data_IF_045723963030
#
_entry.id   IF_045723963030
#
_cell.length_a   1.000
_cell.length_b   1.000
_cell.length_c   1.000
_cell.angle_alpha   90.00
_cell.angle_beta   90.00
_cell.angle_gamma   90.00
#
_symmetry.space_group_name_H-M   'P 1'
#
loop_
_entity.id
_entity.type
_entity.pdbx_description
1 polymer ?
#
# COMPACT_ATOMS: atom_id res chain seq x y z
N UNK A 1 2.89 -7.83 -15.91
CA UNK A 1 3.23 -6.72 -16.79
C UNK A 1 4.29 -6.77 -18.30
N UNK A 2 5.41 -7.72 -18.14
CA UNK A 2 5.88 -8.12 -19.26
C UNK A 2 4.84 -8.48 -20.58
N UNK A 3 3.57 -9.03 -20.43
CA UNK A 3 2.81 -8.88 -21.59
C UNK A 3 2.20 -7.49 -22.33
N UNK A 4 2.64 -6.88 -21.98
CA UNK A 4 1.86 -5.48 -22.01
C UNK A 4 2.94 -4.24 -22.50
N UNK A 5 3.87 -3.87 -22.21
CA UNK A 5 5.25 -3.81 -23.31
C UNK A 5 4.89 -4.03 -24.69
N UNK A 6 5.36 -5.15 -24.91
CA UNK A 6 4.73 -6.11 -26.00
C UNK A 6 3.47 -5.61 -26.92
N UNK A 7 2.69 -5.36 -26.46
CA UNK A 7 1.23 -5.08 -26.98
C UNK A 7 1.45 -3.34 -27.73
N UNK A 8 2.13 -2.73 -27.03
CA UNK A 8 1.90 -1.17 -27.39
C UNK A 8 3.31 -1.22 -28.78
N UNK A 9 4.43 -2.02 -27.69
CA UNK A 9 5.83 -2.43 -28.80
C UNK A 9 5.14 -2.64 -30.11
N UNK A 10 4.57 -3.42 -30.46
CA UNK A 10 4.16 -4.73 -31.25
C UNK A 10 3.68 -3.22 -32.79
N UNK A 11 2.36 -2.55 -31.87
CA UNK A 11 1.80 -1.40 -32.63
C UNK A 11 2.64 -0.42 -33.18
N UNK A 12 4.05 0.17 -32.68
CA UNK A 12 4.79 1.25 -33.19
C UNK A 12 6.09 0.51 -34.12
N UNK A 13 5.84 -0.54 -34.03
CA UNK A 13 7.35 -1.60 -34.76
C UNK A 13 7.21 -1.28 -36.44
N UNK A 14 6.27 -0.54 -37.17
CA UNK A 14 6.07 -0.49 -38.33
C UNK A 14 7.32 1.41 -38.19
N UNK A 15 7.51 1.99 -37.08
CA UNK A 15 8.14 2.89 -37.59
C UNK A 15 9.48 2.59 -37.51
N UNK A 16 9.61 1.88 -36.66
CA UNK A 16 11.50 1.34 -36.66
C UNK A 16 11.75 0.82 -37.95
N UNK A 17 10.70 0.41 -38.71
CA UNK A 17 10.79 0.01 -39.96
C UNK A 17 11.14 0.85 -41.29
N UNK A 18 10.77 2.01 -40.82
CA UNK A 18 10.51 3.17 -41.84
C UNK A 18 11.81 4.21 -41.65
N UNK A 19 12.27 3.90 -40.45
CA UNK A 19 13.46 5.10 -39.87
C UNK A 19 15.01 5.02 -40.50
N UNK A 20 14.51 2.96 -40.96
CA UNK A 20 16.36 2.20 -41.40
C UNK A 20 16.09 2.78 -42.73
N UNK A 21 15.58 3.66 -43.25
CA UNK A 21 15.37 3.96 -45.03
C UNK A 21 16.15 5.74 -44.98
N UNK A 22 16.65 6.60 -44.11
CA UNK A 22 17.15 8.06 -43.84
C UNK A 22 18.29 8.16 -43.34
N UNK A 23 19.04 7.19 -43.29
CA UNK A 23 20.03 7.00 -43.03
C UNK A 23 21.45 6.99 -44.19
N UNK A 24 21.03 7.39 -45.18
CA UNK A 24 22.34 6.76 -46.24
C UNK A 24 22.88 8.41 -46.80
N UNK A 25 22.72 9.48 -45.88
CA UNK A 25 23.40 10.38 -45.82
C UNK A 25 24.57 10.81 -45.45
N UNK A 26 25.41 11.45 -45.90
CA UNK A 26 26.71 11.85 -45.44
C UNK A 26 26.14 12.45 -43.88
N UNK A 27 27.81 11.38 -42.81
CA UNK A 27 27.62 11.92 -41.72
C UNK A 27 28.13 13.11 -41.09
N UNK A 28 26.70 13.82 -41.38
CA UNK A 28 27.17 14.90 -40.06
C UNK A 28 26.78 14.13 -38.81
N UNK A 29 27.59 14.48 -37.93
CA UNK A 29 27.68 14.92 -36.17
C UNK A 29 26.51 15.91 -35.78
N UNK A 30 25.52 14.67 -35.68
CA UNK A 30 23.98 15.55 -35.28
C UNK A 30 23.50 15.28 -34.09
N UNK A 31 23.22 15.53 -32.75
CA UNK A 31 22.83 15.19 -31.89
C UNK A 31 21.31 14.17 -31.93
N UNK A 32 20.98 13.32 -31.05
CA UNK A 32 20.03 12.23 -31.32
C UNK A 32 19.19 12.82 -31.63
N UNK A 33 17.79 12.52 -32.08
CA UNK A 33 16.70 12.71 -33.03
C UNK A 33 15.68 12.02 -31.92
N UNK A 34 14.77 12.67 -31.20
CA UNK A 34 13.84 12.17 -30.45
C UNK A 34 12.39 12.70 -31.23
N UNK A 35 11.31 11.34 -31.40
CA UNK A 35 10.43 11.62 -31.40
C UNK A 35 9.55 10.61 -30.51
N UNK A 36 8.30 11.53 -30.24
CA UNK A 36 7.41 11.64 -29.06
C UNK A 36 6.02 10.15 -30.00
N UNK A 37 5.30 9.65 -28.71
CA UNK A 37 4.14 9.15 -29.83
C UNK A 37 3.26 9.31 -30.55
N UNK A 38 3.64 10.92 -30.86
CA UNK A 38 2.51 11.45 -32.11
C UNK A 38 3.51 11.86 -33.09
N UNK A 39 4.70 11.58 -33.73
CA UNK A 39 5.62 11.87 -34.56
C UNK A 39 6.17 13.49 -34.06
N UNK A 40 5.84 13.84 -32.97
CA UNK A 40 6.64 15.14 -32.64
C UNK A 40 8.33 15.57 -32.28
N UNK A 41 8.83 15.90 -32.83
CA UNK A 41 10.48 15.99 -32.49
C UNK A 41 10.42 16.69 -31.06
N UNK A 42 11.20 16.25 -30.19
CA UNK A 42 11.80 16.56 -29.09
C UNK A 42 13.16 16.81 -28.13
N UNK A 43 13.21 17.53 -27.67
CA UNK A 43 14.61 17.48 -26.51
C UNK A 43 15.05 16.62 -26.49
N UNK A 44 13.92 15.93 -24.94
CA UNK A 44 14.17 15.53 -23.74
C UNK A 44 13.47 14.08 -23.69
N UNK A 45 13.60 13.19 -23.25
CA UNK A 45 12.23 12.20 -22.75
C UNK A 45 11.78 12.81 -21.23
N UNK A 46 10.26 12.26 -21.16
CA UNK A 46 9.74 12.28 -20.06
C UNK A 46 9.13 10.34 -20.10
N UNK A 47 8.40 10.77 -18.73
CA UNK A 47 7.92 9.15 -18.28
C UNK A 47 6.52 9.85 -17.32
N UNK A 48 5.73 8.89 -17.78
CA UNK A 48 4.35 9.10 -16.53
C UNK A 48 4.68 8.81 -15.21
N UNK A 49 3.97 9.27 -14.55
CA UNK A 49 4.23 9.09 -13.23
C UNK A 49 2.81 8.15 -12.72
N UNK A 50 2.79 7.56 -12.12
CA UNK A 50 2.12 6.54 -11.53
C UNK A 50 2.18 6.76 -10.21
N UNK A 51 0.86 7.66 -9.48
CA UNK A 51 0.56 7.67 -8.12
C UNK A 51 -0.45 6.98 -7.84
N UNK A 52 -1.44 6.70 -8.69
CA UNK A 52 -3.17 5.93 -8.70
C UNK A 52 -3.06 4.42 -8.88
N UNK A 53 -4.05 3.71 -7.91
CA UNK A 53 -3.81 2.53 -8.51
C UNK A 53 -4.99 2.04 -9.31
N UNK A 54 -5.18 2.91 -10.07
CA UNK A 54 -6.54 2.08 -11.30
C UNK A 54 -5.89 1.47 -11.82
N UNK A 55 -6.51 0.35 -12.30
CA UNK A 55 -5.53 -0.75 -13.55
C UNK A 55 -5.50 0.19 -14.23
N UNK A 56 -6.24 1.17 -15.18
CA UNK A 56 -5.97 1.78 -15.96
C UNK A 56 -4.58 2.56 -15.95
N UNK A 57 -4.32 3.23 -14.90
CA UNK A 57 -3.09 3.90 -14.43
C UNK A 57 -1.85 2.86 -14.63
N UNK A 58 -1.81 1.96 -13.94
CA UNK A 58 -0.88 0.77 -14.31
C UNK A 58 -0.35 0.21 -15.77
N UNK A 59 -1.03 0.58 -16.74
CA UNK A 59 -1.13 0.37 -17.78
C UNK A 59 -0.42 1.64 -19.02
N UNK A 60 -0.36 3.14 -18.26
CA UNK A 60 0.03 4.24 -18.76
C UNK A 60 1.44 3.67 -18.99
N UNK A 61 2.55 4.00 -20.15
CA UNK A 61 3.39 3.79 -20.64
C UNK A 61 3.66 5.14 -21.56
N UNK A 62 4.67 5.48 -21.62
CA UNK A 62 5.11 6.74 -22.81
C UNK A 62 6.18 6.37 -23.25
N UNK A 63 5.87 6.28 -24.67
CA UNK A 63 7.38 5.64 -25.95
C UNK A 63 7.40 6.65 -26.48
N UNK A 64 9.04 6.54 -26.39
CA UNK A 64 9.94 7.29 -27.70
C UNK A 64 10.40 6.59 -28.85
N UNK A 65 10.78 7.49 -29.77
CA UNK A 65 11.45 6.68 -31.07
C UNK A 65 12.92 7.48 -31.08
N UNK A 66 13.73 6.93 -31.01
CA UNK A 66 15.40 7.78 -30.71
C UNK A 66 16.14 7.01 -31.76
N UNK A 67 16.52 7.84 -32.69
CA UNK A 67 17.72 7.90 -33.85
C UNK A 67 19.21 8.56 -32.97
N UNK A 68 19.86 7.43 -33.00
CA UNK A 68 21.35 8.26 -32.60
C UNK A 68 22.23 7.84 -33.81
N UNK A 69 23.19 8.93 -34.04
CA UNK A 69 24.07 8.52 -34.86
C UNK A 69 25.49 8.49 -34.80
N UNK A 70 26.02 8.77 -33.39
CA UNK A 70 27.53 8.20 -33.22
C UNK A 70 27.26 7.27 -31.86
N UNK A 71 28.24 6.52 -31.50
CA UNK A 71 28.21 5.80 -30.23
C UNK A 71 28.92 6.87 -29.31
N UNK A 72 27.66 5.59 -28.13
CA UNK A 72 27.62 6.50 -26.73
C UNK A 72 26.85 7.90 -26.25
N UNK A 73 25.75 8.10 -27.63
CA UNK A 73 24.79 9.33 -27.33
C UNK A 73 24.03 9.02 -26.31
N UNK A 74 24.36 10.19 -25.47
CA UNK A 74 23.37 10.69 -24.25
C UNK A 74 22.13 11.76 -24.86
N UNK A 75 20.98 11.14 -24.35
CA UNK A 75 20.15 12.05 -24.30
C UNK A 75 19.18 12.18 -22.75
N UNK A 76 18.98 13.41 -22.56
CA UNK A 76 17.89 13.77 -21.59
C UNK A 76 16.71 13.05 -21.18
N UNK A 77 16.34 13.02 -19.86
CA UNK A 77 15.45 12.28 -19.21
C UNK A 77 14.80 13.10 -18.06
N UNK A 78 13.54 13.42 -18.07
CA UNK A 78 12.86 14.30 -16.88
C UNK A 78 12.57 13.35 -16.02
N UNK A 79 12.97 13.61 -14.57
CA UNK A 79 12.56 12.61 -13.83
C UNK A 79 11.27 13.49 -12.59
N UNK A 80 10.47 13.35 -12.88
CA UNK A 80 9.02 13.48 -12.02
C UNK A 80 9.33 13.87 -10.62
N UNK A 81 9.56 13.28 -10.00
CA UNK A 81 9.72 12.75 -8.66
C UNK A 81 10.58 11.49 -7.96
N UNK A 82 10.57 11.80 -7.00
CA UNK A 82 11.79 10.25 -6.43
C UNK A 82 10.70 8.88 -6.53
N UNK A 83 11.45 7.76 -6.95
CA UNK A 83 10.81 6.94 -7.32
C UNK A 83 11.86 5.75 -7.78
N UNK A 84 10.95 5.13 -8.75
CA UNK A 84 11.34 3.62 -9.52
C UNK A 84 11.51 4.12 -11.18
N UNK A 85 11.88 4.04 -12.15
CA UNK A 85 11.67 3.84 -13.24
C UNK A 85 11.45 2.45 -13.90
N UNK A 86 10.68 1.89 -14.19
CA UNK A 86 10.61 0.73 -15.08
C UNK A 86 10.26 1.52 -16.81
N UNK A 87 11.49 0.86 -17.24
CA UNK A 87 11.88 1.33 -18.78
C UNK A 87 12.18 -0.31 -19.66
N UNK A 88 11.68 0.13 -20.70
CA UNK A 88 12.05 -1.14 -21.82
C UNK A 88 12.62 -0.48 -23.54
N UNK A 89 13.63 -0.64 -23.30
CA UNK A 89 14.17 -0.99 -24.55
C UNK A 89 14.23 -1.79 -25.63
N UNK A 90 13.78 -1.23 -27.24
CA UNK A 90 13.87 -2.38 -27.62
C UNK A 90 14.98 -1.63 -29.31
N UNK A 91 15.58 -2.76 -30.24
CA UNK A 91 15.98 -2.50 -30.95
C UNK A 91 16.51 -3.28 -31.87
N UNK A 92 17.52 -3.09 -33.46
CA UNK A 92 17.60 -4.04 -34.01
C UNK A 92 19.11 -4.39 -34.15
N UNK A 93 20.22 -3.44 -33.51
CA UNK A 93 21.35 -3.70 -32.79
C UNK A 93 21.39 -4.17 -31.94
N UNK A 94 23.08 -5.09 -31.62
CA UNK A 94 23.21 -5.41 -29.92
C UNK A 94 23.88 -3.92 -29.20
N UNK A 95 23.30 -3.73 -28.41
CA UNK A 95 23.68 -2.42 -27.86
C UNK A 95 23.54 -2.68 -26.14
N UNK A 96 24.35 -1.94 -25.60
CA UNK A 96 23.96 -1.51 -23.98
C UNK A 96 23.08 -0.19 -23.68
N UNK A 97 22.20 -0.35 -23.26
CA UNK A 97 21.87 1.38 -22.51
C UNK A 97 21.53 1.04 -21.31
N UNK A 98 22.03 2.35 -20.76
CA UNK A 98 21.98 2.52 -18.89
C UNK A 98 21.77 4.16 -18.48
N UNK A 99 20.72 4.34 -17.26
CA UNK A 99 20.65 5.76 -17.08
C UNK A 99 21.84 6.48 -16.10
N UNK A 100 22.10 7.04 -15.77
CA UNK A 100 22.86 8.35 -14.82
C UNK A 100 22.38 9.23 -14.44
N UNK A 101 23.28 9.72 -13.56
CA UNK A 101 22.55 11.26 -12.79
C UNK A 101 23.17 11.98 -13.14
N UNK A 102 24.44 11.92 -14.17
CA UNK A 102 25.68 13.03 -14.62
C UNK A 102 25.55 12.82 -16.19
N UNK A 103 25.60 13.88 -16.44
CA UNK A 103 25.71 14.30 -18.58
C UNK A 103 26.76 13.49 -18.48
N UNK A 104 28.27 13.57 -17.87
CA UNK A 104 29.58 12.69 -18.15
C UNK A 104 28.78 11.30 -18.10
N UNK A 105 28.25 10.55 -17.54
CA UNK A 105 27.59 9.55 -17.52
C UNK A 105 28.77 8.69 -16.75
N UNK A 106 29.30 9.51 -15.29
CA UNK A 106 30.04 8.71 -14.56
C UNK A 106 29.49 7.51 -13.40
N UNK A 107 27.97 8.17 -13.12
CA UNK A 107 27.60 7.60 -11.99
C UNK A 107 25.85 6.90 -12.52
N UNK A 108 25.89 5.64 -12.64
CA UNK A 108 24.62 4.92 -12.74
C UNK A 108 23.67 5.12 -11.94
N UNK A 109 22.37 4.98 -12.49
CA UNK A 109 21.16 5.33 -11.43
C UNK A 109 19.91 4.40 -11.39
N UNK A 110 21.02 3.08 -12.13
CA UNK A 110 20.58 1.57 -12.03
C UNK A 110 21.19 0.68 -12.55
N UNK A 111 20.49 -0.52 -13.11
CA UNK A 111 21.11 -1.47 -13.91
C UNK A 111 21.32 -1.02 -15.09
N UNK A 112 22.06 -1.48 -16.12
CA UNK A 112 22.53 -1.72 -17.50
C UNK A 112 21.52 -2.23 -18.26
N UNK A 113 20.48 -2.18 -19.27
CA UNK A 113 20.42 -3.14 -20.35
C UNK A 113 20.76 -3.71 -21.33
N UNK A 114 21.08 -4.77 -21.58
CA UNK A 114 21.92 -5.13 -22.79
C UNK A 114 21.14 -5.88 -23.58
N UNK A 115 21.03 -5.64 -24.89
CA UNK A 115 20.20 -5.92 -25.69
C UNK A 115 20.78 -6.73 -26.86
N UNK A 116 20.17 -7.62 -26.85
CA UNK A 116 21.30 -8.53 -27.95
C UNK A 116 20.28 -10.02 -28.79
N UNK A 117 20.65 -10.68 -30.05
CA UNK A 117 19.87 -11.74 -29.74
C UNK A 117 19.24 -12.67 -29.00
N UNK A 118 19.72 -12.33 -27.97
CA UNK A 118 19.58 -13.83 -26.55
C UNK A 118 18.19 -12.82 -25.69
N UNK A 119 18.29 -11.79 -26.32
CA UNK A 119 16.77 -10.86 -25.50
C UNK A 119 15.43 -11.21 -26.23
N UNK A 120 14.40 -10.26 -25.67
CA UNK A 120 13.09 -10.81 -26.27
C UNK A 120 13.00 -10.57 -27.56
N UNK A 121 12.76 -11.53 -28.77
CA UNK A 121 12.48 -10.98 -29.49
C UNK A 121 10.61 -10.51 -29.91
N UNK A 122 10.50 -9.25 -30.28
CA UNK A 122 9.74 -8.95 -30.93
C UNK A 122 9.05 -8.87 -31.97
N UNK A 123 9.92 -8.71 -33.32
CA UNK A 123 9.72 -8.65 -34.21
C UNK A 123 10.77 -9.62 -35.25
N UNK A 124 11.37 -10.14 -36.42
CA UNK A 124 12.14 -10.65 -36.96
C UNK A 124 13.38 -9.55 -37.03
N UNK A 125 14.56 -9.58 -36.60
CA UNK A 125 15.93 -8.91 -36.14
C UNK A 125 15.60 -7.75 -35.41
N UNK A 126 14.35 -7.64 -34.24
CA UNK A 126 13.91 -6.80 -33.49
C UNK A 126 13.64 -7.01 -32.18
N UNK A 127 14.83 -6.96 -31.06
CA UNK A 127 15.21 -7.08 -29.87
C UNK A 127 14.61 -6.65 -28.77
N UNK A 128 14.39 -6.44 -27.67
CA UNK A 128 14.10 -5.82 -26.37
C UNK A 128 13.77 -6.29 -25.12
N UNK A 129 14.46 -5.16 -24.04
CA UNK A 129 14.87 -6.12 -22.55
C UNK A 129 14.16 -5.06 -21.63
N UNK A 130 13.96 -5.29 -20.59
CA UNK A 130 13.57 -4.60 -19.27
C UNK A 130 14.52 -4.50 -18.56
N UNK A 131 14.33 -2.70 -18.04
CA UNK A 131 15.51 -1.83 -17.21
C UNK A 131 14.69 -1.76 -16.10
N UNK A 132 15.46 -1.16 -15.03
CA UNK A 132 15.32 -0.37 -14.31
C UNK A 132 16.00 0.75 -13.06
N UNK A 133 15.66 1.77 -12.96
CA UNK A 133 16.57 2.75 -12.61
C UNK A 133 15.50 3.59 -11.26
N UNK A 134 16.12 4.21 -10.47
CA UNK A 134 16.18 4.36 -8.91
C UNK A 134 16.60 6.22 -8.81
N UNK A 135 15.59 6.74 -8.04
CA UNK A 135 15.82 8.13 -8.72
C UNK A 135 15.67 8.47 -7.06
N UNK A 136 16.63 9.20 -5.96
CA UNK A 136 16.54 9.68 -4.84
C UNK A 136 15.51 11.02 -4.61
N UNK A 137 15.41 11.96 -6.29
CA UNK A 137 14.73 13.10 -6.46
C UNK A 137 14.33 13.27 -7.91
N UNK A 138 13.69 13.87 -7.48
CA UNK A 138 13.30 14.83 -9.23
C UNK A 138 14.43 15.43 -9.92
N UNK A 139 14.44 15.56 -11.13
CA UNK A 139 15.39 16.56 -11.74
C UNK A 139 15.98 15.37 -13.37
N UNK A 140 16.87 15.86 -13.58
CA UNK A 140 17.25 15.29 -15.42
C UNK A 140 18.47 14.58 -15.33
N UNK A 141 17.73 13.24 -15.46
CA UNK A 141 19.15 12.40 -15.47
C UNK A 141 19.35 12.13 -17.20
N UNK A 142 20.57 11.02 -17.66
CA UNK A 142 20.71 10.61 -18.76
C UNK A 142 20.75 9.64 -19.51
N UNK A 143 20.18 9.21 -20.38
CA UNK A 143 20.01 7.91 -20.79
C UNK A 143 21.06 7.73 -21.74
N UNK A 144 21.75 6.99 -21.92
CA UNK A 144 22.99 6.31 -22.98
C UNK A 144 23.34 5.13 -23.57
N UNK A 145 23.43 5.38 -24.84
CA UNK A 145 23.31 4.58 -26.19
C UNK A 145 24.42 4.29 -26.56
N UNK A 146 24.98 3.34 -26.21
CA UNK A 146 26.40 2.40 -26.44
C UNK A 146 26.72 2.22 -28.15
N UNK A 147 25.32 2.22 -28.77
CA UNK A 147 25.76 2.01 -30.68
C UNK A 147 25.14 2.63 -31.09
N UNK A 148 25.15 3.75 -32.83
CA UNK A 148 24.56 4.32 -33.30
C UNK A 148 23.31 3.50 -34.10
N UNK A 149 22.05 3.77 -33.49
CA UNK A 149 21.17 3.26 -34.43
C UNK A 149 19.52 3.82 -34.17
N UNK A 150 18.90 3.22 -33.97
CA UNK A 150 17.29 3.00 -33.63
C UNK A 150 16.98 2.27 -32.59
N UNK A 151 16.30 3.06 -31.55
CA UNK A 151 15.52 2.68 -30.72
C UNK A 151 14.32 2.86 -30.49
N UNK A 152 13.52 2.23 -29.71
CA UNK A 152 12.27 2.54 -29.12
C UNK A 152 12.84 2.36 -27.71
N UNK A 153 12.25 3.59 -26.89
CA UNK A 153 12.28 3.58 -25.35
C UNK A 153 10.72 3.62 -25.01
N UNK A 154 10.46 3.18 -23.82
CA UNK A 154 9.21 2.91 -23.76
C UNK A 154 9.06 3.03 -21.69
N UNK A 155 8.41 3.74 -21.16
CA UNK A 155 8.40 4.04 -20.17
C UNK A 155 7.63 4.12 -19.09
N UNK A 156 7.49 4.33 -17.81
CA UNK A 156 6.60 4.32 -16.64
C UNK A 156 7.30 4.60 -14.92
N UNK A 157 6.99 5.10 -14.53
CA UNK A 157 7.58 5.69 -13.17
C UNK A 157 6.66 5.48 -12.08
N UNK A 158 7.55 4.70 -11.00
CA UNK A 158 6.72 4.72 -9.50
C UNK A 158 6.92 5.29 -8.80
N UNK A 159 6.10 6.57 -7.96
CA UNK A 159 6.96 7.25 -6.98
C UNK A 159 7.42 6.43 -5.85
N UNK A 160 8.24 6.89 -5.08
CA UNK A 160 8.67 6.52 -3.73
C UNK A 160 8.80 7.20 -2.98
N UNK A 161 7.77 8.63 -3.17
CA UNK A 161 7.45 10.00 -2.06
C UNK A 161 6.27 9.38 -1.03
N UNK A 162 6.17 9.91 -0.04
CA UNK A 162 5.66 10.36 1.09
C UNK A 162 4.17 10.75 0.50
N UNK A 163 2.75 10.63 0.65
CA UNK A 163 1.35 10.69 0.07
C UNK A 163 0.23 10.93 1.39
N UNK A 164 -1.16 11.58 0.59
CA UNK A 164 -1.82 11.59 1.35
C UNK A 164 -2.68 10.26 0.83
N UNK A 165 -3.94 9.95 1.59
CA UNK A 165 -4.76 8.89 1.59
C UNK A 165 -6.09 9.71 1.05
N UNK A 166 -6.18 8.66 0.27
CA UNK A 166 -7.90 9.10 -0.29
C UNK A 166 -8.91 8.20 0.23
N UNK A 167 -9.74 8.00 1.02
CA UNK A 167 -11.06 6.87 1.12
C UNK A 167 -11.46 6.18 0.06
N UNK A 168 -11.15 4.86 0.03
CA UNK A 168 -11.75 3.99 -0.78
C UNK A 168 -11.15 3.87 -2.02
N UNK A 169 -9.97 4.86 -2.30
CA UNK A 169 -9.20 4.70 -3.58
C UNK A 169 -8.03 4.43 -3.30
N UNK A 170 -7.13 3.37 -4.19
CA UNK A 170 -5.91 2.78 -4.28
C UNK A 170 -4.68 3.87 -4.67
N UNK A 171 -3.99 3.32 -3.52
CA UNK A 171 -2.71 4.54 -4.11
C UNK A 171 -1.36 3.52 -4.26
N UNK A 172 -0.75 3.97 -5.41
CA UNK A 172 0.24 2.65 -5.76
C UNK A 172 1.50 3.19 -5.58
N UNK A 173 2.70 2.79 -4.65
CA UNK A 173 3.81 3.12 -4.47
C UNK A 173 5.02 1.97 -4.86
N UNK A 174 6.16 2.29 -5.08
CA UNK A 174 7.33 1.52 -5.03
C UNK A 174 7.96 1.86 -3.61
N UNK A 175 7.86 0.42 -3.02
CA UNK A 175 8.91 0.54 -1.68
C UNK A 175 10.25 -0.79 -1.51
N UNK A 176 11.51 0.09 -1.64
CA UNK A 176 12.74 -0.85 -1.65
C UNK A 176 13.69 -0.04 -1.07
N UNK A 177 14.73 -0.26 -0.80
CA UNK A 177 16.03 0.17 -0.52
C UNK A 177 17.30 -0.29 -1.30
N UNK A 178 17.84 0.28 -1.76
CA UNK A 178 19.14 0.17 -2.68
C UNK A 178 20.10 1.16 -2.66
N UNK A 179 20.99 0.47 -1.40
CA UNK A 179 21.91 1.04 -1.26
C UNK A 179 23.37 1.28 -2.21
N UNK A 180 23.67 0.44 -3.08
CA UNK A 180 24.62 0.47 -4.23
C UNK A 180 23.78 1.96 -5.73
N UNK A 181 22.72 2.58 -5.11
CA UNK A 181 21.89 3.38 -5.69
C UNK A 181 21.74 4.18 -4.85
N UNK A 182 22.19 4.55 -3.80
CA UNK A 182 21.31 5.62 -2.44
C UNK A 182 20.11 6.06 -2.65
N UNK A 183 19.30 4.87 -3.11
CA UNK A 183 18.02 4.91 -2.99
C UNK A 183 16.98 4.11 -1.52
N UNK A 184 16.43 5.14 -1.17
CA UNK A 184 15.86 4.32 -0.36
C UNK A 184 13.92 4.94 0.14
N UNK A 185 13.07 4.19 -0.11
CA UNK A 185 12.09 4.40 -0.19
C UNK A 185 11.19 3.04 0.60
N UNK A 186 11.96 2.44 1.98
CA UNK A 186 11.61 1.09 2.53
C UNK A 186 10.37 1.85 3.55
N UNK A 187 10.56 3.15 3.92
CA UNK A 187 9.73 3.47 4.46
C UNK A 187 8.90 4.76 4.01
N UNK A 188 7.17 4.13 3.49
CA UNK A 188 6.20 5.01 2.52
C UNK A 188 5.29 5.78 3.82
N UNK A 189 5.24 7.05 3.99
CA UNK A 189 4.14 7.41 4.88
C UNK A 189 3.47 7.93 3.90
N UNK A 190 1.76 7.59 4.65
CA UNK A 190 0.52 7.83 4.04
C UNK A 190 -0.21 8.90 5.12
N UNK A 191 -0.40 10.32 4.92
CA UNK A 191 -0.83 11.22 5.72
C UNK A 191 -2.61 10.93 5.30
N UNK A 192 -3.22 10.95 6.34
CA UNK A 192 -4.64 10.38 6.34
C UNK A 192 -4.97 11.13 7.33
N UNK A 193 -6.74 11.46 7.02
CA UNK A 193 -7.18 12.58 7.89
C UNK A 193 -9.00 11.91 7.96
N UNK A 194 -9.03 10.93 8.94
CA UNK A 194 -10.59 10.14 9.22
C UNK A 194 -11.81 11.68 8.82
N UNK A 195 -12.59 11.21 7.95
CA UNK A 195 -14.38 11.74 7.87
C UNK A 195 -14.39 11.75 9.32
N UNK A 196 -14.66 10.66 9.80
CA UNK A 196 -15.70 10.19 10.88
C UNK A 196 -14.84 9.61 11.86
N UNK A 197 -15.16 9.33 13.45
CA UNK A 197 -14.64 8.52 14.55
C UNK A 197 -15.08 7.61 14.01
N UNK A 198 -13.87 6.51 13.99
CA UNK A 198 -14.30 4.78 13.58
C UNK A 198 -12.95 4.02 13.34
N UNK A 199 -13.18 3.12 12.55
CA UNK A 199 -11.77 2.81 12.03
C UNK A 199 -11.53 2.44 10.59
N UNK A 200 -10.04 2.96 10.60
CA UNK A 200 -9.35 2.80 8.76
C UNK A 200 -8.94 1.27 9.04
N UNK A 201 -9.69 0.51 7.86
CA UNK A 201 -9.14 -0.89 7.09
C UNK A 201 -8.30 -0.31 5.86
N UNK A 202 -6.88 -1.07 6.36
CA UNK A 202 -6.21 -0.64 5.06
C UNK A 202 -5.55 -2.42 4.49
N UNK A 203 -6.12 -2.14 3.05
CA UNK A 203 -5.90 -3.47 2.29
C UNK A 203 -4.53 -3.20 1.59
N UNK A 204 -3.41 -3.76 1.40
CA UNK A 204 -2.49 -4.11 0.34
C UNK A 204 -2.56 -5.11 -0.83
N UNK A 205 -2.28 -4.60 -1.97
CA UNK A 205 -1.81 -5.47 -3.51
C UNK A 205 -0.41 -5.16 -3.74
N UNK A 206 0.21 -6.52 -3.87
CA UNK A 206 1.45 -6.97 -4.15
C UNK A 206 0.84 -6.81 -5.89
N UNK A 207 2.05 -6.10 -6.78
CA UNK A 207 2.14 -5.93 -7.91
C UNK A 207 3.42 -7.15 -8.58
N UNK A 208 3.60 -7.47 -7.88
CA UNK A 208 4.56 -8.84 -7.74
C UNK A 208 4.02 -10.25 -7.32
N UNK A 209 5.09 -11.24 -7.47
CA UNK A 209 3.94 -12.49 -7.18
C UNK A 209 4.33 -13.02 -6.21
N UNK A 210 5.38 -12.37 -5.31
CA UNK A 210 5.65 -12.27 -3.79
C UNK A 210 5.80 -10.91 -3.26
N UNK A 211 5.33 -11.03 -2.11
CA UNK A 211 5.42 -9.15 -1.71
C UNK A 211 4.80 -9.29 -0.13
N UNK A 212 5.38 -8.82 0.70
CA UNK A 212 4.83 -8.66 2.09
C UNK A 212 5.09 -6.92 2.62
N UNK A 213 4.51 -6.69 3.69
CA UNK A 213 4.20 -5.18 4.58
C UNK A 213 4.24 -5.61 6.10
N UNK A 214 4.95 -4.31 6.73
CA UNK A 214 4.35 -4.14 8.31
C UNK A 214 3.78 -2.73 8.04
N UNK A 215 2.86 -2.87 8.35
CA UNK A 215 1.89 -1.12 8.51
C UNK A 215 1.74 -0.90 9.88
N UNK A 216 1.60 0.27 9.93
CA UNK A 216 1.76 0.48 12.11
C UNK A 216 0.95 2.08 11.32
N UNK A 217 0.49 2.02 12.45
CA UNK A 217 -0.45 3.80 12.51
C UNK A 217 0.74 4.88 13.14
N UNK A 218 0.55 5.95 12.79
CA UNK A 218 1.77 7.12 13.30
C UNK A 218 0.62 8.08 13.70
N UNK A 219 1.17 8.87 14.73
CA UNK A 219 0.60 10.36 14.62
C UNK A 219 0.94 11.13 14.02
N UNK A 220 0.39 12.59 13.92
CA UNK A 220 0.53 14.13 13.61
C UNK A 220 2.04 13.86 13.71
N UNK A 221 2.92 13.62 14.10
CA UNK A 221 4.42 13.72 14.29
C UNK A 221 5.15 12.45 13.88
N UNK A 222 4.55 11.54 12.89
CA UNK A 222 5.01 10.37 12.71
C UNK A 222 5.34 9.54 13.99
N UNK A 223 5.15 9.38 14.84
CA UNK A 223 5.67 8.51 16.26
C UNK A 223 4.51 7.34 15.93
N UNK A 224 5.43 6.24 15.51
CA UNK A 224 4.33 5.14 16.07
C UNK A 224 3.49 5.08 17.26
N UNK A 225 2.42 4.51 17.52
CA UNK A 225 1.23 4.45 18.19
C UNK A 225 0.24 3.44 17.95
N UNK A 226 0.49 2.58 17.39
CA UNK A 226 0.27 0.93 16.99
C UNK A 226 1.24 0.31 17.32
N UNK A 227 1.43 -1.39 17.62
CA UNK A 227 2.41 -2.08 16.66
C UNK A 227 2.39 -2.52 15.22
N UNK A 228 3.32 -2.46 15.08
CA UNK A 228 3.02 -3.45 13.76
C UNK A 228 2.76 -4.69 13.27
N UNK A 229 1.77 -4.59 11.85
CA UNK A 229 1.03 -5.56 11.62
C UNK A 229 1.84 -6.04 10.43
N UNK A 230 1.95 -6.99 9.86
CA UNK A 230 2.74 -7.87 9.31
C UNK A 230 1.36 -8.26 8.05
N UNK A 231 1.83 -8.23 6.52
CA UNK A 231 0.60 -8.75 6.44
C UNK A 231 1.48 -9.09 4.57
N UNK A 232 1.19 -9.87 4.15
CA UNK A 232 1.85 -10.60 2.69
C UNK A 232 1.24 -11.39 1.40
N UNK A 233 1.38 -11.76 0.43
CA UNK A 233 0.45 -12.65 -0.47
C UNK A 233 -0.24 -13.49 -0.57
N UNK A 234 0.20 -14.72 0.79
CA UNK A 234 0.11 -15.96 0.47
C UNK A 234 -0.95 -16.16 1.87
N UNK A 235 -1.13 -15.20 2.43
CA UNK A 235 -2.79 -14.86 3.68
C UNK A 235 -3.21 -14.05 2.90
N UNK A 236 -4.52 -14.49 2.18
CA UNK A 236 -5.36 -13.58 1.96
C UNK A 236 -6.25 -12.48 2.33
N UNK A 237 -6.38 -12.21 3.69
CA UNK A 237 -7.11 -11.67 4.63
C UNK A 237 -6.18 -10.37 5.25
N UNK A 238 -4.75 -9.86 5.05
CA UNK A 238 -4.11 -8.92 5.17
C UNK A 238 -4.78 -7.52 5.67
N UNK A 239 -6.28 -7.23 6.34
CA UNK A 239 -6.91 -6.58 6.52
C UNK A 239 -6.67 -6.01 7.74
N UNK A 240 -5.48 -4.83 7.65
CA UNK A 240 -5.06 -3.80 9.03
C UNK A 240 -5.88 -3.05 9.58
N UNK A 241 -6.47 -3.22 10.69
CA UNK A 241 -7.56 -2.28 11.28
C UNK A 241 -6.87 -1.22 12.08
N UNK A 242 -7.16 0.14 12.41
CA UNK A 242 -7.13 0.94 13.44
C UNK A 242 -8.16 1.78 13.84
N UNK A 243 -8.33 2.03 15.56
CA UNK A 243 -9.34 2.48 15.27
C UNK A 243 -8.78 4.35 15.14
N UNK A 244 -9.88 5.74 14.76
CA UNK A 244 -9.65 6.39 14.47
C UNK A 244 -10.36 7.93 15.00
N UNK A 245 -10.12 9.07 15.09
CA UNK A 245 -10.44 9.83 15.37
C UNK A 245 -11.15 11.23 14.67
N UNK A 246 -12.58 11.64 13.95
CA UNK A 246 -12.34 12.39 13.32
C UNK A 246 -11.65 13.39 13.09
N UNK A 247 -11.38 14.00 12.28
CA UNK A 247 -10.35 15.10 12.15
C UNK A 247 -8.96 14.99 12.81
N UNK A 248 -8.45 13.91 13.27
CA UNK A 248 -7.48 14.10 13.73
C UNK A 248 -6.23 13.75 12.24
N UNK A 249 -4.60 14.07 12.58
CA UNK A 249 -4.03 13.75 11.77
C UNK A 249 -3.39 12.95 11.96
N UNK A 250 -2.97 11.19 10.80
CA UNK A 250 -2.24 10.29 11.46
C UNK A 250 -1.64 10.27 9.62
N UNK A 251 -0.37 9.50 10.21
CA UNK A 251 0.01 8.60 9.11
C UNK A 251 0.78 7.07 9.17
N UNK A 252 -0.26 6.51 7.82
CA UNK A 252 0.16 5.39 7.81
C UNK A 252 1.58 4.89 7.34
N UNK A 253 2.42 4.43 8.12
CA UNK A 253 4.00 3.99 8.15
C UNK A 253 3.31 2.52 7.04
N UNK A 254 4.08 2.48 5.78
CA UNK A 254 4.33 0.97 5.30
C UNK A 254 6.01 0.24 4.93
N UNK A 255 6.30 -0.35 5.68
CA UNK A 255 7.81 -0.76 5.48
C UNK A 255 7.35 -2.40 4.49
N UNK A 256 8.11 -2.33 3.09
CA UNK A 256 7.35 -3.83 2.49
C UNK A 256 8.77 -4.19 2.01
N UNK A 257 8.45 -5.28 1.73
CA UNK A 257 9.87 -6.05 0.96
C UNK A 257 9.90 -6.40 -0.49
N UNK A 258 8.44 -5.91 -0.88
CA UNK A 258 7.96 -5.67 -2.26
C UNK A 258 8.64 -4.06 -3.37
N UNK A 259 8.86 -4.61 -4.26
CA UNK A 259 8.84 -3.61 -5.40
C UNK A 259 7.94 -2.69 -5.52
N UNK A 260 6.71 -3.14 -5.95
CA UNK A 260 5.49 -2.45 -6.60
C UNK A 260 4.23 -2.82 -5.33
N UNK A 261 3.76 -2.20 -4.56
CA UNK A 261 2.18 -2.60 -4.18
C UNK A 261 1.77 -1.21 -4.23
N UNK A 262 -0.45 -1.76 -3.86
CA UNK A 262 -0.71 -0.51 -4.03
C UNK A 262 -1.86 -0.82 -2.60
N UNK A 263 -2.31 0.37 -2.00
CA UNK A 263 -2.61 0.59 -0.63
C UNK A 263 -4.13 1.54 -0.77
N UNK A 264 -5.24 0.53 -0.22
CA UNK A 264 -6.76 1.07 -0.14
C UNK A 264 -6.93 0.76 1.64
N UNK A 265 -7.39 2.07 1.48
CA UNK A 265 -7.75 2.74 3.11
C UNK A 265 -9.38 2.96 2.98
N UNK A 266 -10.07 2.11 3.85
CA UNK A 266 -11.51 2.62 4.03
C UNK A 266 -11.74 2.83 5.44
N UNK A 267 -12.81 4.05 5.79
CA UNK A 267 -12.94 4.24 7.14
C UNK A 267 -14.39 3.99 7.26
N UNK A 268 -14.76 3.45 8.52
CA UNK A 268 -15.66 2.80 9.06
C UNK A 268 -16.61 3.63 10.36
N UNK A 269 -17.36 4.14 10.24
CA UNK A 269 -17.74 5.25 11.11
C UNK A 269 -18.10 4.15 12.48
N UNK A 270 -18.32 4.28 13.34
CA UNK A 270 -18.35 3.91 14.70
C UNK A 270 -19.49 5.35 15.83
N UNK A 271 -20.90 4.57 16.08
CA UNK A 271 -21.05 5.36 16.94
C UNK A 271 -21.03 4.71 18.75
N UNK A 272 -20.21 5.81 19.19
CA UNK A 272 -20.16 5.41 20.80
C UNK A 272 -21.29 5.85 21.96
N UNK A 273 -21.52 4.60 22.58
CA UNK A 273 -22.97 4.88 23.58
C UNK A 273 -22.01 3.74 25.16
N UNK A 274 -20.91 3.98 25.32
CA UNK A 274 -20.68 3.53 26.67
C UNK A 274 -21.11 4.09 27.94
N UNK A 275 -20.66 3.65 29.14
CA UNK A 275 -20.28 4.72 30.19
C UNK A 275 -18.95 4.25 30.23
N UNK A 276 -18.65 5.31 30.95
CA UNK A 276 -17.02 5.65 31.20
C UNK A 276 -16.71 5.28 32.14
N UNK A 277 -17.25 4.91 33.34
CA UNK A 277 -17.34 4.43 34.53
C UNK A 277 -18.12 3.11 34.86
N UNK A 278 -17.83 2.23 36.12
CA UNK A 278 -19.01 1.00 36.13
C UNK A 278 -20.54 1.41 36.81
N UNK A 279 -20.50 2.20 37.33
CA UNK A 279 -21.52 3.28 38.06
C UNK A 279 -22.19 4.02 36.99
N UNK A 280 -22.51 4.46 35.80
CA UNK A 280 -22.61 5.05 34.72
C UNK A 280 -22.75 4.00 33.46
N UNK A 281 -22.61 3.02 34.10
CA UNK A 281 -22.86 1.60 32.93
C UNK A 281 -24.29 1.61 32.25
N UNK A 282 -23.77 1.88 31.05
CA UNK A 282 -24.66 1.95 29.50
C UNK A 282 -25.67 0.52 30.12
N UNK A 283 -27.51 0.88 29.41
CA UNK A 283 -27.95 -0.22 29.76
C UNK A 283 -28.09 -1.01 27.95
N UNK A 284 -27.61 -2.22 28.80
CA UNK A 284 -27.29 -3.13 27.68
C UNK A 284 -28.76 -4.22 27.56
N UNK A 285 -29.88 -3.89 26.49
CA UNK A 285 -30.85 -4.82 26.37
C UNK A 285 -30.72 -6.18 25.85
N UNK A 286 -31.35 -7.20 26.52
CA UNK A 286 -31.14 -8.62 26.09
C UNK A 286 -31.89 -8.29 24.81
N UNK A 287 -30.89 -9.59 24.00
CA UNK A 287 -30.96 -9.47 22.36
C UNK A 287 -30.69 -8.26 21.17
N UNK A 288 -30.30 -7.30 22.13
CA UNK A 288 -29.60 -6.37 21.10
C UNK A 288 -28.36 -5.92 21.23
N UNK A 289 -27.40 -5.79 20.12
CA UNK A 289 -25.98 -5.35 19.67
C UNK A 289 -25.94 -4.01 20.64
N UNK A 290 -24.63 -3.72 21.13
CA UNK A 290 -23.87 -2.23 21.46
C UNK A 290 -22.90 -2.33 20.97
N UNK A 291 -21.94 -1.19 20.09
CA UNK A 291 -21.18 -1.35 19.48
C UNK A 291 -20.44 0.26 20.34
N UNK A 292 -18.82 -0.12 20.38
CA UNK A 292 -17.70 0.46 20.77
C UNK A 292 -17.07 1.10 19.96
N UNK A 293 -15.69 1.99 20.40
CA UNK A 293 -14.47 2.32 20.25
C UNK A 293 -13.50 2.94 21.31
N UNK A 294 -12.35 1.94 20.73
CA UNK A 294 -10.97 2.12 21.96
C UNK A 294 -10.15 3.09 21.27
N UNK A 295 -9.76 4.14 20.75
CA UNK A 295 -8.94 4.51 20.17
C UNK A 295 -7.57 4.84 20.86
N UNK A 296 -6.65 4.81 19.72
CA UNK A 296 -5.17 4.63 20.36
C UNK A 296 -5.52 5.89 21.33
N UNK A 297 -5.61 6.88 21.12
CA UNK A 297 -5.09 7.81 22.58
C UNK A 297 -5.99 7.65 23.58
N UNK A 298 -6.63 6.63 23.77
CA UNK A 298 -7.16 5.94 25.02
C UNK A 298 -6.35 5.47 26.01
N UNK A 299 -6.62 5.76 27.01
CA UNK A 299 -5.73 4.96 28.20
C UNK A 299 -6.08 3.80 28.99
N UNK A 300 -5.30 2.89 28.84
CA UNK A 300 -5.44 1.23 29.46
C UNK A 300 -6.33 1.22 30.66
N UNK A 301 -6.32 1.85 31.62
CA UNK A 301 -7.48 2.51 32.85
C UNK A 301 -8.51 2.97 31.98
N UNK A 302 -8.87 3.28 31.01
CA UNK A 302 -9.89 3.86 30.84
C UNK A 302 -10.74 2.46 30.33
N UNK A 303 -11.97 2.39 30.27
CA UNK A 303 -13.23 1.75 30.39
C UNK A 303 -14.74 2.09 29.91
N UNK A 304 -15.16 1.03 28.61
CA UNK A 304 -16.17 1.02 28.42
C UNK A 304 -16.87 0.44 29.13
N UNK A 305 -18.11 0.70 29.84
CA UNK A 305 -19.24 0.12 30.56
C UNK A 305 -20.25 -0.01 30.42
N UNK A 306 -20.94 -1.75 30.44
CA UNK A 306 -22.10 -2.03 29.92
C UNK A 306 -23.05 -2.45 31.17
N UNK A 307 -24.27 -2.90 31.42
CA UNK A 307 -24.78 -3.57 31.76
C UNK A 307 -26.10 -3.83 31.69
N UNK A 308 -26.64 -5.26 32.35
CA UNK A 308 -27.89 -5.44 31.86
C UNK A 308 -28.32 -6.75 33.13
N UNK A 309 -29.66 -6.75 33.60
CA UNK A 309 -30.51 -7.02 34.57
C UNK A 309 -31.62 -8.39 34.21
N UNK A 310 -30.94 -9.00 35.28
CA UNK A 310 -32.00 -10.44 35.22
C UNK A 310 -33.01 -10.56 36.09
N UNK A 311 -34.39 -10.40 35.73
CA UNK A 311 -35.54 -10.85 36.93
C UNK A 311 -35.34 -12.25 37.29
N UNK A 312 -35.03 -12.97 36.99
CA UNK A 312 -34.92 -14.91 37.26
C UNK A 312 -33.51 -15.41 36.20
N UNK A 313 -33.54 -16.72 36.91
CA UNK A 313 -32.59 -17.22 36.56
C UNK A 313 -32.64 -17.53 34.74
N UNK A 314 -31.93 -17.23 33.98
CA UNK A 314 -32.04 -17.14 32.72
C UNK A 314 -30.50 -17.87 31.97
N UNK A 315 -30.82 -18.89 30.75
CA UNK A 315 -29.46 -19.18 30.09
C UNK A 315 -28.97 -18.12 29.24
N UNK A 316 -27.49 -17.96 28.55
CA UNK A 316 -27.61 -16.59 28.13
C UNK A 316 -26.25 -17.21 27.25
N UNK A 317 -25.95 -16.45 26.21
CA UNK A 317 -24.62 -16.30 25.41
C UNK A 317 -24.33 -14.83 25.40
N UNK A 318 -22.92 -14.37 25.53
CA UNK A 318 -22.42 -13.40 24.44
C UNK A 318 -21.81 -13.67 23.30
N UNK A 319 -22.59 -12.88 22.79
CA UNK A 319 -21.70 -12.64 21.32
C UNK A 319 -20.42 -11.20 21.18
N UNK A 320 -19.17 -11.42 21.17
CA UNK A 320 -18.37 -10.42 21.03
C UNK A 320 -17.61 -10.40 19.68
N UNK A 321 -18.17 -9.05 18.82
CA UNK A 321 -17.38 -9.16 17.63
C UNK A 321 -16.46 -7.72 17.65
N UNK A 322 -15.77 -8.00 16.13
CA UNK A 322 -14.90 -6.30 16.38
C UNK A 322 -13.57 -6.57 15.67
N UNK A 323 -12.82 -5.75 15.93
CA UNK A 323 -11.49 -5.55 14.88
C UNK A 323 -10.74 -4.71 16.67
N UNK A 324 -9.69 -5.61 16.21
CA UNK A 324 -8.64 -4.99 16.96
C UNK A 324 -7.15 -5.02 16.47
N UNK A 325 -6.21 -4.00 16.57
CA UNK A 325 -4.92 -4.10 16.32
C UNK A 325 -3.84 -4.93 17.08
N UNK A 326 -3.01 -5.51 16.44
CA UNK A 326 -2.66 -6.84 17.13
C UNK A 326 -2.10 -7.49 18.46
N UNK A 327 -2.33 -6.01 19.17
CA UNK A 327 -2.60 -6.73 20.84
C UNK A 327 -3.67 -6.93 21.61
N UNK A 328 -4.83 -6.35 21.07
CA UNK A 328 -6.04 -7.02 21.48
C UNK A 328 -7.39 -6.12 22.12
N UNK A 329 -8.21 -6.17 21.91
CA UNK A 329 -8.96 -5.32 23.02
C UNK A 329 -10.23 -6.27 24.27
N UNK A 330 -10.06 -6.22 25.52
CA UNK A 330 -10.40 -7.07 26.12
C UNK A 330 -11.77 -6.74 26.27
N UNK A 331 -12.67 -7.73 26.69
CA UNK A 331 -14.14 -8.03 27.37
C UNK A 331 -14.18 -8.95 28.27
N UNK A 332 -14.71 -8.31 29.41
CA UNK A 332 -14.59 -9.07 30.87
C UNK A 332 -16.02 -8.95 31.17
N UNK A 333 -17.25 -10.04 31.81
CA UNK A 333 -18.00 -9.80 32.46
C UNK A 333 -18.06 -10.19 34.03
N UNK A 334 -18.68 -8.89 34.55
CA UNK A 334 -18.18 -9.42 36.59
C UNK A 334 -19.60 -9.49 36.91
N UNK A 335 -20.28 -9.75 38.08
CA UNK A 335 -20.77 -9.01 38.66
C UNK A 335 -20.80 -9.83 40.72
N UNK A 336 -21.58 -9.50 41.58
CA UNK A 336 -21.21 -10.15 42.85
C UNK A 336 -21.84 -11.66 42.80
N UNK A 337 -22.38 -12.36 41.89
CA UNK A 337 -23.12 -13.24 41.73
C UNK A 337 -22.17 -14.52 40.79
N UNK A 338 -21.34 -13.92 40.29
CA UNK A 338 -20.28 -14.93 39.46
C UNK A 338 -19.26 -14.78 39.89
N UNK A 339 -18.67 -16.13 40.35
CA UNK A 339 -17.22 -16.43 40.67
C UNK A 339 -16.13 -16.41 39.76
N UNK A 340 -16.94 -16.15 38.36
CA UNK A 340 -15.92 -16.38 37.23
C UNK A 340 -15.69 -15.08 36.51
N UNK A 341 -14.36 -14.62 35.74
CA UNK A 341 -15.05 -13.69 34.41
C UNK A 341 -14.77 -14.21 33.30
N UNK A 342 -16.21 -13.80 32.19
CA UNK A 342 -15.58 -14.28 30.93
C UNK A 342 -14.76 -13.36 30.41
N UNK A 343 -13.19 -13.65 30.11
CA UNK A 343 -12.31 -12.80 29.43
C UNK A 343 -12.24 -12.94 27.98
N UNK A 344 -12.72 -12.24 27.25
CA UNK A 344 -12.96 -12.33 26.07
C UNK A 344 -11.53 -11.73 24.82
N UNK A 345 -10.85 -12.02 24.57
CA UNK A 345 -10.21 -11.14 23.38
C UNK A 345 -10.43 -10.77 22.56
N UNK A 346 -10.43 -9.74 22.01
CA UNK A 346 -10.60 -9.72 20.45
C UNK A 346 -9.36 -8.99 19.48
N UNK A 347 -8.91 -10.06 18.91
CA UNK A 347 -7.69 -10.17 18.08
C UNK A 347 -7.92 -10.11 16.95
N UNK A 348 -7.06 -9.04 16.29
CA UNK A 348 -6.97 -8.79 14.76
C UNK A 348 -8.41 -8.63 13.64
N UNK A 349 -8.48 -8.57 12.59
CA UNK A 349 -9.35 -8.30 11.93
C UNK A 349 -10.51 -9.19 11.95
N UNK A 350 -12.02 -8.62 11.92
CA UNK A 350 -13.56 -9.33 11.70
C UNK A 350 -13.43 -10.50 12.63
N UNK A 351 -12.87 -10.26 13.90
CA UNK A 351 -13.19 -11.25 14.93
C UNK A 351 -14.48 -11.27 15.47
N UNK A 352 -14.83 -12.80 15.63
CA UNK A 352 -16.59 -12.81 16.32
C UNK A 352 -16.31 -14.25 17.16
N UNK A 353 -16.64 -14.11 18.24
CA UNK A 353 -16.84 -15.17 19.19
C UNK A 353 -18.29 -15.09 20.54
N UNK A 354 -18.93 -16.18 20.58
CA UNK A 354 -20.12 -16.52 20.99
C UNK A 354 -20.03 -17.39 22.33
N UNK A 355 -20.03 -16.93 23.81
CA UNK A 355 -19.34 -17.67 24.84
C UNK A 355 -20.69 -17.45 25.77
N UNK A 356 -20.98 -19.09 26.18
CA UNK A 356 -22.13 -19.51 26.83
C UNK A 356 -21.91 -18.36 28.71
N UNK A 357 -23.05 -18.13 28.66
CA UNK A 357 -22.75 -17.32 29.92
C UNK A 357 -23.29 -18.39 31.14
N UNK A 358 -22.06 -18.79 32.02
CA UNK A 358 -22.58 -19.92 33.32
C UNK A 358 -21.82 -19.62 34.36
N UNK A 359 -22.37 -19.72 35.53
CA UNK A 359 -21.74 -20.03 36.92
C UNK A 359 -21.27 -21.32 37.34
N UNK A 360 -19.68 -21.34 38.02
CA UNK A 360 -19.16 -22.61 38.34
C UNK A 360 -20.30 -23.68 38.71
N UNK A 361 -21.44 -23.63 38.93
CA UNK A 361 -22.15 -24.78 39.66
C UNK A 361 -23.47 -24.67 38.85
N UNK A 362 -23.76 -23.95 37.74
CA UNK A 362 -25.15 -24.01 37.19
C UNK A 362 -24.92 -22.85 35.46
N UNK A 363 -25.62 -23.67 34.13
CA UNK A 363 -25.29 -23.47 32.96
C UNK A 363 -26.21 -21.93 33.10
N UNK A 364 -26.93 -21.73 34.12
CA UNK A 364 -27.96 -19.76 34.38
C UNK A 364 -27.00 -18.89 34.85
N UNK A 365 -27.30 -17.85 34.38
CA UNK A 365 -26.79 -16.75 35.43
C UNK A 365 -28.14 -16.16 36.21
N UNK A 366 -27.82 -16.10 37.90
CA UNK A 366 -28.71 -16.00 38.92
C UNK A 366 -29.66 -14.36 38.22
N UNK A 367 -30.86 -14.27 39.18
CA UNK A 367 -31.65 -13.21 39.34
C UNK A 367 -30.01 -12.28 39.44
N UNK A 368 -30.00 -10.79 39.20
CA UNK A 368 -29.14 -9.77 39.12
C UNK A 368 -28.70 -9.06 38.08
N UNK A 369 -27.70 -8.36 38.82
CA UNK A 369 -27.48 -7.05 37.87
C UNK A 369 -26.10 -7.41 37.34
N UNK A 370 -25.87 -6.90 36.07
CA UNK A 370 -24.35 -7.80 35.67
C UNK A 370 -23.63 -6.49 34.90
N UNK A 371 -22.34 -6.77 34.91
CA UNK A 371 -21.56 -5.78 34.17
C UNK A 371 -20.53 -6.26 32.83
N UNK A 372 -20.84 -5.65 32.14
CA UNK A 372 -19.59 -5.90 30.82
C UNK A 372 -18.94 -4.49 31.12
N UNK A 373 -17.44 -4.81 30.88
CA UNK A 373 -16.24 -3.72 30.88
C UNK A 373 -15.48 -4.56 29.62
N UNK A 374 -15.45 -3.26 28.66
CA UNK A 374 -14.69 -3.05 27.53
C UNK A 374 -12.96 -2.36 28.02
N UNK A 375 -12.12 -2.88 27.46
CA UNK A 375 -11.29 -1.78 27.68
C UNK A 375 -9.84 -2.53 26.63
N UNK A 376 -8.58 -1.74 27.01
CA UNK A 376 -7.59 -2.08 26.09
C UNK A 376 -6.32 -2.90 26.45
N UNK A 377 -6.26 -3.81 25.81
CA UNK A 377 -5.27 -4.99 26.61
C UNK A 377 -3.75 -4.22 26.92
N UNK A 378 -3.00 -3.71 25.93
CA UNK A 378 -1.96 -2.65 26.17
C UNK A 378 -2.45 -1.13 25.81
N UNK A 379 -1.08 -0.56 25.75
CA UNK A 379 -1.34 1.08 25.30
C UNK A 379 -1.53 1.35 23.84
N UNK A 380 -0.94 0.41 23.12
CA UNK A 380 -0.81 0.80 21.53
C UNK A 380 -2.15 -0.46 21.40
N UNK A 381 -2.79 -1.08 21.72
CA UNK A 381 -4.21 -1.32 21.52
C UNK A 381 -4.92 0.03 20.81
N UNK A 382 -5.82 -0.75 19.38
CA UNK A 382 -6.80 0.00 19.38
C UNK A 382 -7.70 -0.32 18.72
N UNK A 383 -8.84 -0.25 18.70
CA UNK A 383 -9.75 -1.34 17.66
C UNK A 383 -11.38 -0.92 17.81
N UNK A 384 -12.39 -1.62 17.17
CA UNK A 384 -13.75 -1.08 17.03
C UNK A 384 -14.64 -2.26 17.97
N UNK A 385 -15.72 -3.06 18.67
CA UNK A 385 -16.29 -4.25 19.08
C UNK A 385 -17.66 -3.80 19.19
N UNK A 386 -18.11 -5.21 18.98
CA UNK A 386 -19.92 -5.42 19.20
C UNK A 386 -19.87 -5.95 20.71
N UNK A 387 -20.72 -6.13 21.25
CA UNK A 387 -21.58 -6.70 22.14
C UNK A 387 -22.92 -7.06 22.35
N UNK A 388 -23.49 -8.60 22.55
CA UNK A 388 -24.75 -8.71 22.32
C UNK A 388 -24.91 -9.93 23.80
N UNK A 389 -25.81 -9.69 24.34
CA UNK A 389 -26.24 -10.31 25.01
C UNK A 389 -27.90 -11.31 24.78
N UNK A 390 -27.59 -12.07 24.67
CA UNK A 390 -28.92 -13.21 23.80
C UNK A 390 -29.31 -14.53 24.90
N UNK A 391 -30.36 -14.25 24.89
CA UNK A 391 -31.25 -15.59 25.34
C UNK A 391 -30.43 -16.96 24.75
N UNK A 392 -30.24 -18.10 25.32
CA UNK A 392 -29.83 -19.16 24.52
C UNK A 392 -31.23 -20.55 24.54
#
# INVERSE_FOLDING_TARGET
MISKFKKVLCSLLLALSLMVSSILGPLNVQAATIYDESDAETAELSTVLITTGTTEDLEKIVTYSIETTVENEVVPIDIPAKGYLDFYVATNISSEVAIFTDESCTKKAGYSVYISSSSEQLQAGVYGENGKAFFPEAGTYYVKFSKAGAYLFSSQMFSGENRTLKDNTYTTAYGYKYESFNYDSNNIYYKYTPSKTGYISISTEYLSDSGSSYITLCNSSKKEISEEVYTNTTYSSGKVVFAVKKGATYYIKVKTSSEKYRIKSKITGVTESSGTKKSNAKTLTIGKERKGILLTEDKTSSADWYKFTLSKATKLNLTVAGNASSVGIKVELTSANIGGSVDVNISGADYKRTTSLETFTSATLPKGTYYIRVYKGDKKASGNYSIKVSKR
#
